data_IF_145667841604
#
_entry.id   IF_145667841604
#
_cell.length_a   1.000
_cell.length_b   1.000
_cell.length_c   1.000
_cell.angle_alpha   90.00
_cell.angle_beta   90.00
_cell.angle_gamma   90.00
#
_symmetry.space_group_name_H-M   'P 1'
#
loop_
_entity.id
_entity.type
_entity.pdbx_description
1 polymer ?
#
# COMPACT_ATOMS: atom_id res chain seq x y z
N UNK A 1 -17.28 -18.78 -13.44
CA UNK A 1 -17.30 -19.58 -12.60
C UNK A 1 -15.58 -19.32 -11.38
N UNK A 2 -14.59 -18.98 -12.44
CA UNK A 2 -13.45 -18.79 -11.47
C UNK A 2 -13.77 -17.77 -10.22
N UNK A 3 -14.17 -16.46 -10.58
CA UNK A 3 -14.84 -15.50 -9.64
C UNK A 3 -15.04 -16.14 -8.43
N UNK A 4 -16.26 -16.68 -8.98
CA UNK A 4 -16.90 -17.28 -7.57
C UNK A 4 -16.38 -18.37 -6.93
N UNK A 5 -15.35 -18.83 -7.48
CA UNK A 5 -14.21 -19.78 -6.42
C UNK A 5 -13.36 -18.73 -6.15
N UNK A 6 -12.91 -17.34 -6.38
CA UNK A 6 -11.80 -16.76 -5.98
C UNK A 6 -12.66 -15.75 -4.84
N UNK A 7 -14.01 -15.64 -4.85
CA UNK A 7 -14.29 -15.25 -3.47
C UNK A 7 -14.72 -15.97 -2.19
N UNK A 8 -14.95 -17.33 -2.59
CA UNK A 8 -15.36 -18.19 -1.58
C UNK A 8 -13.59 -18.10 -0.81
N UNK A 9 -13.02 -18.44 -1.60
CA UNK A 9 -11.71 -18.94 -1.17
C UNK A 9 -11.23 -17.49 -0.69
N UNK A 10 -11.51 -16.27 -1.17
CA UNK A 10 -11.39 -15.15 -0.18
C UNK A 10 -11.81 -15.25 0.98
N UNK A 11 -13.25 -15.42 0.88
CA UNK A 11 -14.00 -15.46 2.46
C UNK A 11 -13.58 -16.62 3.60
N UNK A 12 -13.05 -17.42 2.79
CA UNK A 12 -12.78 -18.53 3.81
C UNK A 12 -11.29 -18.12 4.58
N UNK A 13 -10.31 -17.57 3.82
CA UNK A 13 -9.29 -17.36 4.30
C UNK A 13 -9.07 -16.09 4.96
N UNK A 14 -10.73 -15.42 4.93
CA UNK A 14 -10.37 -14.05 5.94
C UNK A 14 -11.47 -14.61 7.35
N UNK A 15 -12.02 -15.37 7.72
CA UNK A 15 -12.71 -15.83 8.02
C UNK A 15 -11.13 -16.63 9.12
N UNK A 16 -11.13 -17.88 8.66
CA UNK A 16 -9.76 -18.43 9.10
C UNK A 16 -8.79 -17.37 9.56
N UNK A 17 -8.37 -16.69 9.22
CA UNK A 17 -7.20 -16.00 9.74
C UNK A 17 -7.72 -14.66 11.12
N UNK A 18 -9.36 -14.57 11.08
CA UNK A 18 -10.14 -14.22 12.41
C UNK A 18 -10.58 -15.14 13.38
N UNK A 19 -10.31 -16.58 13.27
CA UNK A 19 -10.75 -17.85 13.53
C UNK A 19 -9.28 -18.33 14.72
N UNK A 20 -8.25 -18.09 14.21
CA UNK A 20 -7.42 -18.60 14.81
C UNK A 20 -7.07 -18.21 15.73
N UNK A 21 -7.06 -16.30 15.58
CA UNK A 21 -6.70 -15.83 16.61
C UNK A 21 -7.90 -16.09 18.16
N UNK A 22 -9.17 -16.50 17.44
CA UNK A 22 -10.00 -16.40 18.58
C UNK A 22 -9.69 -17.78 19.52
N UNK A 23 -9.77 -18.49 18.64
CA UNK A 23 -9.54 -19.95 19.54
C UNK A 23 -7.96 -19.71 20.10
N UNK A 24 -7.12 -19.23 19.88
CA UNK A 24 -5.51 -19.14 20.31
C UNK A 24 -5.46 -17.94 21.28
N UNK A 25 -6.34 -17.78 21.78
CA UNK A 25 -6.68 -16.41 22.64
C UNK A 25 -6.12 -16.74 24.06
N UNK A 26 -6.00 -18.52 24.35
CA UNK A 26 -5.36 -18.61 25.51
C UNK A 26 -3.52 -18.67 25.60
N UNK A 27 -3.21 -18.53 24.27
CA UNK A 27 -1.91 -18.75 23.88
C UNK A 27 -1.35 -17.39 23.64
N UNK A 28 -0.24 -17.36 24.69
CA UNK A 28 0.52 -16.29 24.73
C UNK A 28 1.72 -16.23 23.39
N UNK A 29 1.95 -15.29 22.45
CA UNK A 29 3.09 -15.56 21.78
C UNK A 29 4.62 -15.15 21.93
N UNK A 30 5.86 -15.86 21.20
CA UNK A 30 6.91 -16.02 22.16
C UNK A 30 7.14 -14.83 22.03
N UNK A 31 8.06 -14.03 23.29
CA UNK A 31 8.46 -12.64 23.30
C UNK A 31 8.82 -11.85 22.00
N UNK A 32 9.92 -12.79 21.11
CA UNK A 32 10.27 -12.37 19.83
C UNK A 32 9.18 -11.69 18.79
N UNK A 33 8.20 -12.68 18.94
CA UNK A 33 7.20 -12.58 18.07
C UNK A 33 6.22 -11.19 18.42
N UNK A 34 5.95 -11.50 19.81
CA UNK A 34 5.09 -9.60 20.25
C UNK A 34 6.10 -8.77 19.97
N UNK A 35 7.25 -8.61 19.72
CA UNK A 35 7.91 -7.62 20.14
C UNK A 35 7.45 -6.98 18.07
N UNK A 36 7.23 -7.83 16.95
CA UNK A 36 6.85 -7.45 15.48
C UNK A 36 5.94 -7.44 15.49
N UNK A 37 4.64 -7.72 16.30
CA UNK A 37 3.05 -7.54 16.15
C UNK A 37 2.71 -6.48 15.52
N UNK A 38 3.24 -5.11 16.38
CA UNK A 38 3.10 -3.95 16.09
C UNK A 38 3.41 -3.43 14.66
N UNK A 39 4.75 -4.28 13.92
CA UNK A 39 4.93 -4.23 13.05
C UNK A 39 3.96 -4.45 11.29
N UNK A 40 2.63 -5.59 11.81
CA UNK A 40 2.18 -6.11 10.68
C UNK A 40 1.81 -4.82 10.14
N UNK A 41 1.24 -4.20 10.66
CA UNK A 41 0.06 -2.56 9.59
C UNK A 41 0.99 -2.36 8.35
N UNK A 42 2.01 -1.76 9.05
CA UNK A 42 2.86 -0.99 8.20
C UNK A 42 3.86 -2.07 7.20
N UNK A 43 3.51 -3.31 7.32
CA UNK A 43 4.50 -4.62 6.42
C UNK A 43 3.50 -4.67 5.61
N UNK A 44 1.82 -5.40 5.91
CA UNK A 44 1.01 -5.11 4.90
C UNK A 44 1.18 -4.44 4.11
N UNK A 45 0.55 -2.79 4.51
CA UNK A 45 0.47 -1.92 3.93
C UNK A 45 1.66 -2.00 2.72
N UNK A 46 3.44 -1.96 3.03
CA UNK A 46 4.09 -1.25 2.59
C UNK A 46 4.34 -2.72 1.18
N UNK A 47 3.61 -4.37 1.81
CA UNK A 47 3.69 -5.64 0.81
C UNK A 47 3.03 -5.21 -0.58
N UNK A 48 1.70 -4.37 -0.34
CA UNK A 48 0.90 -3.37 -1.45
C UNK A 48 1.27 -2.30 -1.61
N UNK A 49 1.89 -1.33 -1.38
CA UNK A 49 1.87 -0.06 -1.84
C UNK A 49 3.28 -0.38 -2.36
N UNK A 50 4.32 -1.09 -2.57
CA UNK A 50 5.37 -1.26 -2.90
C UNK A 50 5.44 -1.28 -4.37
N UNK A 51 4.89 -2.73 -4.45
CA UNK A 51 4.48 -2.85 -5.88
C UNK A 51 3.80 -2.34 -6.99
N UNK A 52 2.88 -1.68 -6.18
CA UNK A 52 2.30 -0.31 -7.40
C UNK A 52 2.57 0.95 -7.13
N UNK A 53 3.85 0.97 -6.81
CA UNK A 53 4.97 1.94 -7.09
C UNK A 53 6.07 1.52 -7.94
N UNK A 54 6.66 0.38 -7.68
CA UNK A 54 7.78 0.24 -8.32
C UNK A 54 7.14 -0.57 -9.50
N UNK A 55 6.00 -1.46 -9.99
CA UNK A 55 5.67 -2.03 -11.08
C UNK A 55 4.22 -1.88 -11.16
N UNK A 56 3.40 -0.59 -11.41
CA UNK A 56 2.04 -0.53 -11.71
C UNK A 56 1.54 -1.21 -12.35
N UNK A 57 2.31 -1.71 -13.79
CA UNK A 57 1.73 -2.65 -14.56
C UNK A 57 2.13 -4.57 -14.76
N UNK A 58 3.03 -4.04 -13.46
CA UNK A 58 4.08 -5.65 -13.65
C UNK A 58 5.20 -5.71 -14.45
N UNK A 59 5.44 -3.85 -15.05
CA UNK A 59 6.81 -4.31 -15.43
C UNK A 59 7.31 -3.09 -14.77
N UNK A 60 8.67 -2.31 -14.91
CA UNK A 60 9.49 -1.15 -14.20
C UNK A 60 9.66 -0.68 -15.38
N UNK A 61 9.00 0.60 -15.42
CA UNK A 61 9.22 1.08 -16.63
C UNK A 61 9.54 2.87 -15.79
N UNK A 62 10.39 3.25 -16.07
CA UNK A 62 11.24 4.26 -15.23
C UNK A 62 10.43 5.57 -15.84
N UNK A 63 9.37 5.78 -16.71
CA UNK A 63 8.37 6.64 -16.88
C UNK A 63 7.12 6.41 -16.36
N UNK A 64 6.78 5.49 -15.73
CA UNK A 64 5.90 5.38 -14.75
C UNK A 64 6.39 5.02 -13.02
N UNK A 65 7.42 4.85 -12.74
CA UNK A 65 8.00 4.50 -11.81
C UNK A 65 8.49 6.22 -10.98
N UNK A 66 9.04 6.50 -11.88
CA UNK A 66 9.77 8.14 -11.44
C UNK A 66 8.28 8.80 -10.59
N UNK A 67 7.66 9.17 -11.67
CA UNK A 67 6.16 10.29 -11.31
C UNK A 67 5.86 9.42 -9.75
N UNK A 68 5.58 8.09 -9.43
CA UNK A 68 5.18 7.72 -8.54
C UNK A 68 5.89 7.32 -7.09
N UNK A 69 7.26 7.40 -7.75
CA UNK A 69 7.69 7.40 -6.23
C UNK A 69 8.25 9.17 -5.79
N UNK A 70 8.74 9.81 -6.86
CA UNK A 70 8.27 11.16 -6.15
C UNK A 70 7.31 11.41 -5.58
N UNK A 71 5.69 11.54 -5.82
CA UNK A 71 4.71 11.14 -5.26
C UNK A 71 5.10 10.52 -3.77
N UNK A 72 5.32 9.89 -3.78
CA UNK A 72 4.99 8.64 -2.81
C UNK A 72 6.37 9.34 -1.16
N UNK A 73 7.29 10.14 -1.88
CA UNK A 73 8.80 10.99 -1.09
C UNK A 73 7.80 12.39 -0.90
N UNK A 74 7.20 12.93 -1.63
CA UNK A 74 6.53 13.80 -1.76
C UNK A 74 4.81 13.69 -0.49
N UNK A 75 4.36 13.22 -0.44
CA UNK A 75 3.76 12.29 0.70
C UNK A 75 3.96 12.19 2.15
N UNK A 76 5.33 11.70 2.32
CA UNK A 76 6.29 11.30 3.42
C UNK A 76 6.21 12.52 3.89
N UNK A 77 7.00 13.39 2.74
CA UNK A 77 8.25 14.78 3.29
C UNK A 77 6.44 16.12 4.44
N UNK A 78 5.39 15.58 3.53
CA UNK A 78 4.02 16.85 3.72
C UNK A 78 3.71 16.24 5.27
N UNK A 79 3.48 14.58 5.25
CA UNK A 79 3.36 14.20 6.52
C UNK A 79 4.35 14.73 7.65
N UNK A 80 5.68 14.13 6.82
CA UNK A 80 6.84 14.31 7.98
C UNK A 80 7.18 16.14 8.91
N UNK A 81 6.68 17.01 8.01
CA UNK A 81 7.01 18.65 8.35
C UNK A 81 5.43 18.58 9.34
N UNK A 82 4.15 18.84 8.77
CA UNK A 82 3.11 18.62 9.51
C UNK A 82 2.59 17.58 10.44
N UNK A 83 2.82 16.57 10.33
CA UNK A 83 2.91 15.06 11.16
C UNK A 83 1.59 14.81 10.73
N UNK A 84 0.36 15.50 10.32
CA UNK A 84 -0.85 15.18 10.04
C UNK A 84 -0.84 14.28 8.76
N UNK A 85 -1.80 13.59 8.61
CA UNK A 85 -1.91 12.44 7.75
C UNK A 85 -2.71 13.20 6.33
N UNK A 86 -3.64 13.68 7.10
CA UNK A 86 -4.25 14.27 5.69
C UNK A 86 -3.55 15.48 4.53
N UNK A 87 -2.75 16.25 5.81
CA UNK A 87 -1.99 17.13 4.82
C UNK A 87 -0.61 16.05 3.84
N UNK A 88 -0.46 15.16 4.32
CA UNK A 88 0.54 14.23 3.30
C UNK A 88 0.12 13.71 2.59
N UNK A 89 -1.40 13.44 2.67
CA UNK A 89 -2.22 12.59 1.65
C UNK A 89 -2.47 13.77 0.34
N UNK A 90 -3.11 14.85 0.81
CA UNK A 90 -3.52 16.01 0.10
C UNK A 90 -1.90 16.43 -0.50
N UNK A 91 -0.38 16.37 -0.31
CA UNK A 91 0.51 16.71 -1.16
C UNK A 91 0.65 16.17 -1.99
N UNK A 92 0.78 15.01 -1.66
CA UNK A 92 1.21 13.71 -2.78
C UNK A 92 0.68 13.51 -3.73
N UNK A 93 -1.15 13.47 -3.44
CA UNK A 93 -2.25 13.17 -4.67
C UNK A 93 -2.11 14.12 -5.02
N UNK A 94 -2.37 15.74 -4.61
CA UNK A 94 -2.01 16.95 -5.84
C UNK A 94 -1.04 16.77 -6.41
N UNK A 95 0.36 16.44 -5.82
CA UNK A 95 1.24 16.34 -6.54
C UNK A 95 1.74 15.51 -7.80
N UNK A 96 1.05 14.26 -7.77
CA UNK A 96 0.77 13.22 -8.61
C UNK A 96 -0.38 13.68 -10.01
N UNK A 97 -0.98 13.86 -9.35
CA UNK A 97 -2.89 14.57 -10.45
C UNK A 97 -1.56 15.87 -11.13
N UNK A 98 -0.43 16.75 -10.79
CA UNK A 98 0.42 18.15 -11.12
C UNK A 98 0.92 17.31 -12.44
N UNK A 99 1.87 15.86 -11.71
CA UNK A 99 2.42 15.58 -12.97
C UNK A 99 1.85 14.79 -14.41
N UNK A 100 0.48 14.39 -13.43
CA UNK A 100 -0.40 13.58 -14.90
C UNK A 100 -0.56 14.90 -15.62
N UNK A 101 -1.46 15.87 -15.24
CA UNK A 101 -1.29 16.71 -15.78
C UNK A 101 -0.12 17.24 -17.06
N UNK A 102 0.65 17.33 -16.41
CA UNK A 102 1.87 17.65 -17.09
C UNK A 102 1.87 16.78 -18.37
N UNK A 103 1.86 15.52 -18.17
CA UNK A 103 2.63 14.63 -19.29
C UNK A 103 1.82 14.20 -20.41
N UNK A 104 0.17 14.53 -19.82
CA UNK A 104 -0.74 14.72 -20.56
C UNK A 104 -0.15 16.03 -21.27
N UNK A 105 -0.44 17.24 -21.13
CA UNK A 105 -0.34 18.20 -21.89
C UNK A 105 1.17 18.18 -22.71
N UNK A 106 2.51 16.95 -22.31
CA UNK A 106 3.42 17.18 -23.22
C UNK A 106 3.43 15.89 -24.45
N UNK A 107 1.73 15.17 -24.55
CA UNK A 107 2.06 14.52 -25.23
C UNK A 107 2.56 13.10 -25.30
N UNK A 108 2.53 13.02 -23.51
CA UNK A 108 3.76 11.54 -23.35
C UNK A 108 2.49 10.26 -23.02
N UNK A 109 1.40 10.21 -24.12
CA UNK A 109 0.70 9.37 -23.24
C UNK A 109 0.60 8.52 -24.08
N UNK A 110 0.73 6.97 -23.72
CA UNK A 110 -0.04 5.85 -24.22
C UNK A 110 -1.06 5.37 -23.47
#
# INVERSE_FOLDING_TARGET
MLELLAIVLGGIVTFVTRAIFLVSRKLRPPKRVERYLPLVGPAVLGAIAIPGILAPRGEISLVDTIPAVIAAVATWLGWRVTKQIAVGLIVGLGLWWAILAVMVAVGVER
#
